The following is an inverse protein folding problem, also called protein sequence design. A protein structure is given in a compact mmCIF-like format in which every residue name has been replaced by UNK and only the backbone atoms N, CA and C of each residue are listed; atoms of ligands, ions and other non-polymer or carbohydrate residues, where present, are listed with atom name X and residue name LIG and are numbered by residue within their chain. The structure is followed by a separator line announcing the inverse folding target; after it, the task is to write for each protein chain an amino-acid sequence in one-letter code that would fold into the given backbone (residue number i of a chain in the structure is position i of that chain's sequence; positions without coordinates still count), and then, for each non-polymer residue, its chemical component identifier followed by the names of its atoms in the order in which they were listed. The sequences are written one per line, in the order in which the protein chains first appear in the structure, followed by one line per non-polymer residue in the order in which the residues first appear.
data_IF_040651825500
#
_entry.id   IF_040651825500
#
_cell.length_a   1.000
_cell.length_b   1.000
_cell.length_c   1.000
_cell.angle_alpha   90.00
_cell.angle_beta   90.00
_cell.angle_gamma   90.00
#
_symmetry.space_group_name_H-M   'P 1'
#
loop_
_entity.id
_entity.type
_entity.pdbx_description
1 polymer ?
#
# COMPACT_ATOMS: atom_id res chain seq x y z
N UNK A 1 12.74 -14.55 6.59
CA UNK A 1 11.77 -13.60 7.34
C UNK A 1 10.74 -14.33 7.55
N UNK A 2 10.13 -14.52 9.32
CA UNK A 2 8.94 -15.23 9.27
C UNK A 2 7.76 -13.90 9.09
N UNK A 3 6.61 -14.33 8.57
CA UNK A 3 5.43 -13.72 8.85
C UNK A 3 4.64 -14.04 10.34
N UNK A 4 4.52 -12.75 10.88
CA UNK A 4 4.16 -13.11 11.95
C UNK A 4 2.23 -13.58 11.96
N UNK A 5 1.60 -13.84 13.03
CA UNK A 5 -0.20 -14.10 12.86
C UNK A 5 -0.74 -12.45 12.46
N UNK A 6 -0.08 -11.57 13.45
CA UNK A 6 -1.05 -10.30 12.54
C UNK A 6 -1.00 -9.61 11.63
N UNK A 7 0.51 -10.55 10.52
CA UNK A 7 0.36 -10.16 9.20
C UNK A 7 -1.10 -11.10 8.44
N UNK A 8 -1.44 -11.99 8.84
CA UNK A 8 -2.95 -12.92 8.50
C UNK A 8 -3.89 -12.57 9.35
N UNK A 9 -4.06 -11.94 10.01
CA UNK A 9 -5.55 -11.39 11.00
C UNK A 9 -5.88 -10.06 10.43
N UNK A 10 -7.74 -10.41 10.39
CA UNK A 10 -7.69 -8.89 9.66
C UNK A 10 -9.53 -9.36 9.83
N UNK A 11 -10.59 -8.22 9.69
CA UNK A 11 -11.65 -7.98 9.55
C UNK A 11 -12.31 -7.53 8.36
N UNK A 12 -13.55 -8.00 7.54
CA UNK A 12 -13.72 -7.71 6.23
C UNK A 12 -15.03 -6.27 6.84
N UNK A 13 -14.67 -5.21 6.33
CA UNK A 13 -15.12 -4.02 6.90
C UNK A 13 -17.04 -3.73 6.34
N UNK A 14 -17.94 -3.13 6.48
CA UNK A 14 -18.80 -2.88 5.90
C UNK A 14 -18.96 -2.05 4.91
N UNK A 15 -20.01 -2.44 3.41
CA UNK A 15 -19.93 -1.75 2.49
C UNK A 15 -20.05 -2.20 1.44
N UNK A 16 -19.87 -1.88 0.34
CA UNK A 16 -20.00 -2.05 -1.40
C UNK A 16 -18.87 -1.28 -1.96
N UNK A 17 -18.17 -1.51 -2.57
CA UNK A 17 -17.34 -1.27 -3.50
C UNK A 17 -17.88 -0.67 -4.96
N UNK A 18 -17.52 0.32 -5.06
CA UNK A 18 -18.49 0.99 -6.48
C UNK A 18 -17.68 1.14 -7.78
N UNK A 19 -16.39 0.80 -7.92
CA UNK A 19 -15.70 0.66 -9.05
C UNK A 19 -16.25 -0.48 -9.74
N UNK A 20 -15.05 -0.97 -10.82
CA UNK A 20 -15.31 -2.26 -11.52
C UNK A 20 -13.42 -2.52 -12.24
N UNK A 21 -13.81 -3.54 -12.59
CA UNK A 21 -12.63 -4.53 -12.60
C UNK A 21 -12.46 -4.08 -14.23
N UNK A 22 -11.33 -4.36 -14.55
CA UNK A 22 -9.99 -3.71 -15.57
C UNK A 22 -9.23 -4.47 -16.18
N UNK A 23 -8.00 -4.09 -16.73
CA UNK A 23 -6.53 -4.18 -16.90
C UNK A 23 -5.42 -3.22 -16.48
N UNK A 24 -4.81 -3.35 -15.93
CA UNK A 24 -3.51 -2.14 -16.86
C UNK A 24 -2.09 -3.22 -16.49
N UNK A 25 -1.54 -2.48 -17.50
CA UNK A 25 -0.34 -3.76 -18.22
C UNK A 25 -1.06 -4.79 -18.75
N UNK A 26 -0.12 -5.87 -17.47
CA UNK A 26 -0.83 -7.42 -18.09
C UNK A 26 -1.68 -7.46 -17.08
N UNK A 27 -2.22 -6.83 -15.62
CA UNK A 27 -2.50 -7.70 -14.41
C UNK A 27 -4.19 -7.01 -14.43
N UNK A 28 -4.61 -8.35 -14.04
CA UNK A 28 -6.37 -7.92 -13.92
C UNK A 28 -6.27 -6.22 -12.73
N UNK A 29 -6.91 -5.47 -12.85
CA UNK A 29 -7.31 -4.46 -11.80
C UNK A 29 -8.64 -3.99 -11.58
N UNK A 30 -8.73 -3.32 -9.94
CA UNK A 30 -9.72 -2.63 -9.62
C UNK A 30 -10.03 -1.32 -9.79
N UNK A 31 -10.43 -0.99 -11.05
CA UNK A 31 -10.48 0.93 -10.71
C UNK A 31 -11.76 1.60 -10.11
N UNK A 32 -11.27 2.77 -9.58
CA UNK A 32 -12.64 3.63 -8.81
C UNK A 32 -12.02 4.81 -9.62
N UNK A 33 -13.11 5.92 -9.28
CA UNK A 33 -12.79 6.99 -9.59
C UNK A 33 -12.88 7.35 -11.08
N UNK A 34 -13.01 8.72 -11.54
CA UNK A 34 -12.95 9.55 -13.10
C UNK A 34 -12.00 10.51 -13.48
N UNK A 35 -10.74 10.79 -12.53
CA UNK A 35 -9.99 11.50 -13.05
C UNK A 35 -9.32 11.49 -14.28
N UNK A 36 -8.84 12.11 -15.26
CA UNK A 36 -8.00 11.64 -15.88
C UNK A 36 -6.49 12.26 -15.90
N UNK A 37 -6.10 13.30 -15.08
CA UNK A 37 -4.95 13.93 -15.09
C UNK A 37 -3.93 13.38 -13.54
N UNK A 38 -4.89 13.20 -12.74
CA UNK A 38 -4.64 12.31 -11.34
C UNK A 38 -4.57 10.67 -10.73
N UNK A 39 -3.55 10.04 -10.75
CA UNK A 39 -4.09 8.72 -10.65
C UNK A 39 -3.15 8.12 -8.66
N UNK A 40 -3.73 7.17 -8.47
CA UNK A 40 -3.27 6.56 -7.27
C UNK A 40 -3.04 5.00 -7.59
N UNK A 41 -1.66 4.13 -7.82
CA UNK A 41 -1.57 2.94 -7.95
C UNK A 41 -1.25 2.67 -6.23
N UNK A 42 -2.69 1.56 -6.01
CA UNK A 42 -2.82 0.97 -5.05
C UNK A 42 -1.88 -0.58 -4.61
N UNK A 43 -1.42 -0.90 -4.23
CA UNK A 43 -0.60 -1.78 -3.80
C UNK A 43 -1.29 -3.02 -2.48
N UNK A 44 -1.77 -3.61 -2.71
CA UNK A 44 -2.37 -4.39 -1.39
C UNK A 44 -1.70 -5.51 -0.96
N UNK A 45 -2.29 -4.75 0.36
CA UNK A 45 -1.21 -6.25 1.45
C UNK A 45 -1.85 -7.67 0.58
N UNK A 46 -1.28 -8.70 1.46
CA UNK A 46 -1.25 -10.26 1.49
C UNK A 46 -2.63 -10.83 1.32
N UNK A 47 -3.99 -9.78 1.52
CA UNK A 47 -4.71 -10.66 1.16
C UNK A 47 -5.74 -10.22 -0.44
N UNK A 48 -4.76 -9.28 -0.64
CA UNK A 48 -4.52 -8.94 -2.27
C UNK A 48 -5.93 -8.02 -2.83
N UNK A 49 -6.06 -7.95 -4.01
CA UNK A 49 -6.86 -6.70 -4.94
C UNK A 49 -8.53 -7.00 -4.43
N UNK A 50 -8.36 -8.15 -4.29
CA UNK A 50 -10.32 -8.76 -4.04
C UNK A 50 -10.86 -8.52 -2.83
N UNK A 51 -10.09 -8.26 -1.99
CA UNK A 51 -10.34 -7.97 -0.33
C UNK A 51 -11.03 -6.95 -0.48
N UNK A 52 -12.65 -6.90 0.45
CA UNK A 52 -13.45 -5.39 -0.10
C UNK A 52 -12.66 -4.28 0.70
N UNK A 53 -11.93 -4.64 1.83
CA UNK A 53 -11.41 -3.40 2.74
C UNK A 53 -10.64 -2.65 1.87
N UNK A 54 -9.69 -3.03 0.92
CA UNK A 54 -9.09 -2.53 0.17
C UNK A 54 -9.70 -1.96 -1.07
N UNK A 55 -10.73 -2.40 -1.78
CA UNK A 55 -11.60 -1.78 -2.12
C UNK A 55 -12.20 -0.52 -1.98
N UNK A 56 -13.05 -0.93 -0.53
CA UNK A 56 -13.35 0.45 -0.20
C UNK A 56 -12.53 0.99 0.05
N UNK A 57 -11.26 1.05 0.97
CA UNK A 57 -10.31 2.17 0.53
C UNK A 57 -9.78 3.08 -0.18
N UNK A 58 -9.96 2.34 -1.10
CA UNK A 58 -9.74 2.74 -2.88
C UNK A 58 -10.90 3.35 -3.43
N UNK A 59 -11.64 3.01 -2.76
CA UNK A 59 -13.41 4.09 -2.72
C UNK A 59 -13.09 5.42 -2.35
N UNK A 60 -12.46 5.54 -1.23
CA UNK A 60 -12.18 6.91 -0.48
C UNK A 60 -11.45 7.38 -1.08
N UNK A 61 -9.93 6.77 -1.60
CA UNK A 61 -9.07 7.50 -1.65
C UNK A 61 -9.69 8.29 -3.44
N UNK A 62 -10.25 7.52 -4.22
CA UNK A 62 -10.37 8.50 -5.80
C UNK A 62 -11.55 9.25 -5.09
N UNK A 63 -13.09 9.14 -4.56
CA UNK A 63 -13.79 10.01 -3.64
C UNK A 63 -12.81 11.68 -3.26
N UNK A 64 -12.29 10.82 -2.34
CA UNK A 64 -11.68 12.18 -1.88
C UNK A 64 -10.42 13.22 -1.31
N UNK A 65 -9.61 12.11 -2.14
CA UNK A 65 -8.41 12.93 -3.21
C UNK A 65 -8.90 13.53 -4.06
N UNK A 66 -10.12 12.73 -5.29
CA UNK A 66 -10.43 13.23 -6.81
C UNK A 66 -9.53 12.61 -7.80
N UNK A 67 -9.04 11.68 -7.57
CA UNK A 67 -7.78 10.46 -8.53
C UNK A 67 -8.62 9.47 -9.03
N UNK A 68 -8.04 8.89 -10.14
CA UNK A 68 -8.37 7.69 -10.11
C UNK A 68 -7.28 6.56 -10.04
N UNK A 69 -8.13 6.08 -8.83
CA UNK A 69 -7.31 4.48 -7.97
C UNK A 69 -7.44 3.27 -8.73
N UNK A 70 -6.06 2.92 -8.75
CA UNK A 70 -6.21 1.42 -9.60
C UNK A 70 -5.36 0.53 -8.78
N UNK A 71 -5.86 -0.92 -8.43
CA UNK A 71 -5.47 -1.59 -7.35
C UNK A 71 -5.21 -3.06 -8.20
N UNK A 72 -4.43 -3.53 -8.97
CA UNK A 72 -3.75 -4.51 -9.83
C UNK A 72 -3.55 -6.15 -9.17
N UNK A 73 -3.48 -7.00 -9.22
CA UNK A 73 -3.30 -8.38 -8.65
C UNK A 73 -2.14 -8.35 -9.07
N UNK A 74 -1.35 -8.38 -7.71
CA UNK A 74 0.19 -8.24 -7.88
C UNK A 74 0.12 -9.89 -7.55
N UNK A 75 -0.30 -11.05 -7.77
CA UNK A 75 -0.45 -11.90 -6.86
C UNK A 75 -1.03 -12.89 -7.79
N UNK A 76 -1.06 -12.67 -9.52
CA UNK A 76 -1.29 -13.38 -10.36
C UNK A 76 -2.62 -14.29 -9.92
N UNK A 77 -3.59 -14.06 -9.71
CA UNK A 77 -4.91 -14.73 -9.31
C UNK A 77 -4.33 -15.47 -8.00
N UNK A 78 -3.78 -15.92 -7.15
CA UNK A 78 -3.73 -16.65 -6.03
C UNK A 78 -4.22 -15.27 -5.06
N UNK A 79 -5.31 -15.44 -3.77
CA UNK A 79 -6.05 -15.08 -3.43
C UNK A 79 -5.92 -15.99 -1.86
N UNK A 80 -5.10 -15.56 -0.69
CA UNK A 80 -5.61 -16.20 0.69
C UNK A 80 -6.58 -16.69 0.76
N UNK A 81 -6.88 -17.83 1.66
CA UNK A 81 -8.24 -18.14 1.94
C UNK A 81 -8.39 -17.99 2.86
N UNK A 82 -10.01 -17.12 2.89
CA UNK A 82 -10.51 -15.67 3.79
C UNK A 82 -11.13 -17.10 4.40
N UNK A 83 -11.56 -18.11 4.67
CA UNK A 83 -12.74 -18.76 5.44
C UNK A 83 -11.36 -19.45 6.38
N UNK A 84 -10.16 -20.20 6.26
CA UNK A 84 -9.27 -20.52 6.95
C UNK A 84 -8.56 -19.72 7.65
N UNK A 85 -8.64 -18.32 7.36
CA UNK A 85 -8.18 -16.83 8.26
C UNK A 85 -9.07 -16.77 9.35
N UNK A 86 -10.47 -16.62 8.81
CA UNK A 86 -11.41 -16.27 9.67
C UNK A 86 -11.90 -17.38 10.81
N UNK A 87 -11.43 -18.54 10.31
CA UNK A 87 -11.48 -19.97 11.68
C UNK A 87 -10.16 -20.25 12.49
N UNK A 88 -8.81 -18.94 12.00
CA UNK A 88 -7.51 -19.48 12.47
C UNK A 88 -6.93 -20.24 12.42
N UNK A 89 -7.01 -21.22 10.81
CA UNK A 89 -6.55 -22.43 10.52
C UNK A 89 -4.71 -22.07 9.65
N UNK A 90 -4.26 -21.31 10.34
CA UNK A 90 -2.97 -20.53 9.75
C UNK A 90 -2.32 -21.17 9.46
N UNK A 91 -2.47 -22.56 10.06
CA UNK A 91 -1.47 -24.06 9.87
C UNK A 91 -1.77 -24.68 8.14
N UNK A 92 -2.86 -24.27 7.94
CA UNK A 92 -3.56 -25.11 6.72
C UNK A 92 -3.30 -23.84 5.37
N UNK A 93 -2.72 -22.86 5.57
CA UNK A 93 -2.24 -21.99 5.04
C UNK A 93 -0.83 -21.93 3.97
N UNK A 94 -1.14 -22.21 2.81
CA UNK A 94 0.71 -22.00 2.03
C UNK A 94 1.31 -20.67 1.89
N UNK A 95 1.19 -20.15 3.22
CA UNK A 95 2.17 -18.78 3.37
C UNK A 95 3.46 -18.73 2.60
N UNK A 96 4.17 -19.87 3.03
CA UNK A 96 5.76 -20.26 2.40
C UNK A 96 5.62 -20.48 0.70
N UNK A 97 5.02 -21.05 0.38
CA UNK A 97 5.02 -21.16 -1.25
C UNK A 97 4.15 -20.09 -1.41
N UNK A 98 3.24 -19.57 -1.28
CA UNK A 98 2.76 -17.80 -1.75
C UNK A 98 3.47 -16.79 -1.58
N UNK A 99 4.43 -17.02 -0.46
CA UNK A 99 5.82 -15.78 -0.40
C UNK A 99 6.61 -16.12 -1.46
N UNK A 100 6.96 -17.37 -1.63
CA UNK A 100 8.16 -17.76 -2.51
C UNK A 100 7.58 -17.48 -4.22
N UNK A 101 6.30 -17.83 -4.09
CA UNK A 101 6.17 -17.36 -5.87
C UNK A 101 5.63 -16.09 -5.89
N UNK A 102 5.47 -15.03 -4.66
CA UNK A 102 5.00 -13.64 -4.73
C UNK A 102 5.90 -12.75 -4.63
N UNK A 103 7.55 -13.07 -4.07
CA UNK A 103 8.43 -12.56 -3.44
C UNK A 103 8.62 -11.60 -5.22
N UNK A 104 9.73 -10.47 -3.94
CA UNK A 104 9.69 -9.37 -4.77
C UNK A 104 10.40 -9.57 -5.85
N UNK A 105 11.43 -10.26 -5.97
CA UNK A 105 11.90 -10.16 -7.30
C UNK A 105 10.87 -10.94 -8.64
N UNK A 106 10.11 -11.61 -7.90
CA UNK A 106 9.08 -12.04 -8.90
C UNK A 106 7.60 -11.25 -9.48
N UNK A 107 7.68 -10.19 -8.05
CA UNK A 107 6.70 -9.08 -8.70
C UNK A 107 6.91 -7.58 -8.66
N UNK A 108 8.36 -7.60 -8.23
CA UNK A 108 8.76 -5.73 -8.93
C UNK A 108 8.77 -5.45 -10.33
N UNK A 109 9.04 -6.28 -11.51
CA UNK A 109 8.69 -6.17 -12.57
C UNK A 109 7.28 -5.68 -13.00
N UNK A 110 6.48 -6.15 -12.52
CA UNK A 110 5.08 -6.00 -12.89
C UNK A 110 4.32 -5.09 -12.15
N UNK A 111 5.05 -4.83 -10.65
CA UNK A 111 4.86 -3.08 -10.55
C UNK A 111 5.10 -2.21 -10.80
N UNK A 112 6.22 -2.10 -11.33
CA UNK A 112 6.95 -0.94 -12.50
C UNK A 112 6.31 -0.83 -13.90
N UNK A 113 5.79 -2.09 -14.21
CA UNK A 113 5.09 -2.07 -15.67
C UNK A 113 3.54 -1.45 -15.28
N UNK A 114 2.65 -1.38 -14.41
CA UNK A 114 1.71 -1.04 -14.28
C UNK A 114 1.68 0.66 -13.75
N UNK A 115 3.16 1.07 -13.22
CA UNK A 115 3.30 2.47 -13.09
C UNK A 115 3.39 3.22 -14.16
N UNK A 116 4.46 2.22 -15.20
CA UNK A 116 4.50 2.87 -16.68
C UNK A 116 3.26 3.16 -17.48
N UNK A 117 2.32 2.21 -17.08
CA UNK A 117 1.36 1.91 -18.16
C UNK A 117 0.50 3.21 -17.69
N UNK A 118 -0.08 3.85 -16.10
CA UNK A 118 -0.65 5.02 -15.55
C UNK A 118 0.54 5.85 -16.34
N UNK A 119 1.51 6.81 -16.37
CA UNK A 119 2.58 7.58 -17.09
C UNK A 119 2.35 7.62 -18.57
N UNK A 120 2.22 6.75 -19.11
CA UNK A 120 2.98 6.22 -20.46
C UNK A 120 1.76 5.89 -21.58
N UNK A 121 0.90 5.13 -21.03
CA UNK A 121 -0.50 4.68 -22.11
C UNK A 121 -1.26 5.12 -21.85
N UNK A 122 -1.68 5.45 -20.09
CA UNK A 122 -2.46 6.46 -20.20
C UNK A 122 -2.65 7.84 -19.75
N UNK A 123 -1.28 7.78 -19.57
CA UNK A 123 -1.17 9.68 -20.04
C UNK A 123 -1.76 10.33 -18.77
N UNK A 124 -1.51 9.87 -17.75
CA UNK A 124 -1.90 10.63 -16.54
C UNK A 124 -0.42 11.35 -15.40
N UNK A 125 -0.48 12.78 -15.52
CA UNK A 125 0.07 14.11 -15.65
C UNK A 125 0.94 13.50 -14.33
N UNK A 126 0.28 13.21 -12.99
CA UNK A 126 0.58 12.91 -12.01
C UNK A 126 -0.17 11.57 -11.22
N UNK A 127 0.91 10.74 -10.92
CA UNK A 127 0.94 9.46 -9.86
C UNK A 127 1.32 9.42 -8.84
N UNK A 128 0.39 9.08 -7.80
CA UNK A 128 0.85 8.53 -6.48
C UNK A 128 0.46 7.01 -5.99
N UNK A 129 1.57 6.38 -5.42
CA UNK A 129 1.65 4.80 -4.80
C UNK A 129 1.36 4.96 -3.44
N UNK A 130 0.22 4.21 -3.40
CA UNK A 130 -0.12 3.85 -1.83
C UNK A 130 0.42 2.12 -1.76
N UNK A 131 0.62 1.93 -0.48
CA UNK A 131 0.91 0.34 -0.16
C UNK A 131 1.12 0.00 0.97
N UNK A 132 0.50 -0.80 1.85
CA UNK A 132 0.74 -1.74 2.87
C UNK A 132 1.15 -2.73 3.31
N UNK A 133 1.62 -2.90 4.03
CA UNK A 133 2.26 -4.35 4.81
C UNK A 133 2.80 -4.62 3.34
N UNK A 134 2.49 -5.57 2.45
CA UNK A 134 3.12 -6.12 1.75
C UNK A 134 3.91 -5.12 0.47
N UNK A 135 2.52 -4.05 0.49
CA UNK A 135 2.69 -3.10 -0.94
C UNK A 135 3.52 -1.81 -0.02
N UNK A 136 4.25 -2.16 0.52
CA UNK A 136 4.89 -0.91 1.74
C UNK A 136 6.30 -0.77 0.47
N UNK A 137 6.82 -2.04 0.80
CA UNK A 137 8.44 -2.32 0.04
C UNK A 137 8.10 -1.59 -1.30
N UNK A 138 7.32 -1.83 -2.33
CA UNK A 138 7.02 -1.94 -3.97
C UNK A 138 6.85 -0.28 -3.42
N UNK A 139 5.66 0.47 -2.78
CA UNK A 139 5.98 1.91 -3.12
C UNK A 139 7.19 2.44 -2.41
N UNK A 140 7.84 1.86 -1.80
CA UNK A 140 9.33 2.61 -2.00
C UNK A 140 9.77 2.49 -2.91
N UNK A 141 10.15 1.10 -3.94
CA UNK A 141 10.94 1.19 -4.62
C UNK A 141 10.46 1.84 -6.30
N UNK A 142 9.33 1.90 -6.27
CA UNK A 142 8.62 2.70 -6.97
C UNK A 142 8.82 4.27 -6.91
N UNK A 143 9.30 4.84 -5.60
CA UNK A 143 10.23 6.34 -5.77
C UNK A 143 11.04 6.26 -5.37
N UNK A 144 11.85 5.17 -5.61
CA UNK A 144 13.69 5.46 -5.49
C UNK A 144 14.39 6.23 -6.66
N UNK A 145 15.32 6.72 -6.22
CA UNK A 145 16.42 7.34 -6.99
C UNK A 145 16.78 6.81 -8.22
N UNK A 146 16.66 5.59 -8.68
CA UNK A 146 17.10 5.06 -10.05
C UNK A 146 15.98 5.05 -10.99
N UNK A 147 14.41 5.94 -10.44
CA UNK A 147 13.56 6.40 -11.54
C UNK A 147 13.29 8.07 -11.59
N UNK A 148 14.39 8.62 -10.69
CA UNK A 148 14.82 9.90 -10.86
C UNK A 148 14.54 10.76 -12.78
N UNK A 149 15.37 10.40 -13.69
CA UNK A 149 15.05 10.64 -15.01
C UNK A 149 14.15 10.20 -15.44
N UNK A 150 13.33 9.07 -14.80
CA UNK A 150 11.83 9.16 -15.89
C UNK A 150 10.99 8.53 -14.82
N UNK A 151 10.39 9.28 -13.95
CA UNK A 151 10.04 9.42 -12.64
C UNK A 151 8.95 8.20 -12.88
N UNK A 152 8.30 7.37 -12.34
CA UNK A 152 7.23 6.64 -12.05
C UNK A 152 5.99 6.84 -11.05
N UNK A 153 6.29 7.56 -10.48
CA UNK A 153 5.65 8.22 -9.24
C UNK A 153 5.65 9.67 -8.64
N UNK A 154 5.42 10.60 -8.58
CA UNK A 154 5.08 11.81 -7.85
C UNK A 154 5.65 12.04 -6.28
N UNK A 155 4.80 11.01 -5.82
CA UNK A 155 4.95 11.16 -4.13
C UNK A 155 4.26 9.30 -3.74
N UNK A 156 4.67 9.11 -2.44
CA UNK A 156 4.09 7.61 -1.77
C UNK A 156 3.97 7.68 -0.82
N UNK A 157 2.57 7.29 -0.22
CA UNK A 157 2.46 6.67 0.93
C UNK A 157 2.66 5.01 1.49
N UNK A 158 3.12 4.76 2.37
CA UNK A 158 3.01 3.41 3.32
C UNK A 158 2.68 2.99 4.69
N UNK A 159 2.07 1.93 4.97
CA UNK A 159 1.49 1.71 6.02
C UNK A 159 2.25 0.47 6.25
N UNK A 160 2.41 0.17 7.51
CA UNK A 160 3.11 -0.87 8.60
C UNK A 160 3.72 -1.99 7.24
N UNK A 161 4.35 -1.07 6.76
CA UNK A 161 5.34 -2.52 5.13
C UNK A 161 6.28 -3.35 6.18
N UNK A 162 5.91 -4.66 5.10
CA UNK A 162 6.69 -5.60 4.96
C UNK A 162 7.84 -5.85 4.13
N UNK A 163 8.48 -6.74 4.80
CA UNK A 163 9.27 -7.19 3.30
C UNK A 163 10.54 -6.11 3.22
N UNK A 164 10.84 -4.76 4.26
CA UNK A 164 11.92 -4.21 3.94
C UNK A 164 12.78 -4.37 4.14
N UNK A 165 14.29 -3.80 3.35
CA UNK A 165 15.25 -3.68 3.49
C UNK A 165 16.23 -1.83 3.55
N UNK A 166 16.98 -1.68 4.70
CA UNK A 166 17.45 -0.47 4.88
C UNK A 166 17.21 0.24 3.57
N UNK A 167 18.27 0.06 2.78
CA UNK A 167 18.28 -0.04 1.24
C UNK A 167 17.17 0.70 0.77
N UNK A 168 16.10 -0.22 0.66
CA UNK A 168 14.47 0.79 -0.15
C UNK A 168 14.07 2.04 0.73
N UNK A 169 14.71 2.41 1.98
CA UNK A 169 14.61 3.70 2.50
C UNK A 169 15.58 4.54 1.96
N UNK A 170 16.86 3.90 2.02
CA UNK A 170 17.86 4.76 1.71
C UNK A 170 18.20 5.24 0.43
N UNK A 171 17.41 4.51 -0.47
CA UNK A 171 17.09 5.55 -1.62
C UNK A 171 16.24 5.76 -2.63
N UNK A 172 15.09 6.64 -1.10
CA UNK A 172 13.44 7.36 -1.67
C UNK A 172 13.93 8.63 -1.67
N UNK A 173 13.75 8.86 -3.39
CA UNK A 173 13.70 10.16 -4.10
C UNK A 173 12.51 11.19 -4.46
N UNK A 174 11.26 10.40 -3.49
CA UNK A 174 10.47 11.84 -3.83
C UNK A 174 9.94 11.46 -2.49
N UNK A 175 8.89 12.86 -2.58
CA UNK A 175 7.97 12.74 -0.95
C UNK A 175 7.41 11.17 -0.32
N UNK A 176 7.56 11.10 0.71
CA UNK A 176 6.82 10.10 1.45
C UNK A 176 6.13 10.22 2.76
N UNK A 177 5.10 9.49 3.01
CA UNK A 177 4.16 9.38 4.07
C UNK A 177 4.34 7.79 4.42
N UNK A 178 4.82 7.74 5.96
CA UNK A 178 4.88 7.25 6.40
C UNK A 178 3.86 6.36 7.65
N UNK A 179 2.99 5.65 7.75
CA UNK A 179 2.15 5.30 8.76
C UNK A 179 2.42 4.14 9.82
N UNK A 180 2.87 4.28 10.44
CA UNK A 180 3.37 3.52 11.33
C UNK A 180 3.02 3.16 12.76
N UNK A 181 2.13 2.18 13.05
CA UNK A 181 1.81 1.44 13.91
C UNK A 181 2.46 1.09 15.46
N UNK A 182 2.34 1.23 16.40
CA UNK A 182 3.23 0.52 17.39
C UNK A 182 3.48 -0.35 17.49
N UNK A 183 2.82 -1.37 17.59
CA UNK A 183 2.89 -3.10 17.67
C UNK A 183 3.33 -3.37 16.66
N UNK A 184 4.59 -3.77 16.04
CA UNK A 184 4.76 -4.06 14.33
C UNK A 184 6.11 -5.01 14.63
N UNK A 185 6.12 -6.17 14.01
CA UNK A 185 6.83 -6.92 14.39
C UNK A 185 7.36 -7.14 12.98
N UNK A 186 7.05 -6.69 11.65
CA UNK A 186 7.56 -6.56 10.19
C UNK A 186 8.07 -5.30 9.85
N UNK A 187 7.77 -4.25 10.73
CA UNK A 187 8.09 -3.03 10.53
C UNK A 187 8.65 -2.98 11.80
N UNK A 188 9.76 -3.26 12.03
CA UNK A 188 10.26 -3.21 13.58
C UNK A 188 10.96 -1.98 14.03
N UNK A 189 11.10 -2.16 15.33
CA UNK A 189 11.67 -0.37 15.88
C UNK A 189 13.15 0.08 15.65
N UNK A 190 14.06 -0.88 15.14
CA UNK A 190 15.33 -0.48 14.40
C UNK A 190 15.07 -0.02 12.76
N UNK A 191 13.91 -0.36 11.90
CA UNK A 191 13.63 -0.22 10.73
C UNK A 191 13.01 1.65 10.95
N UNK A 192 12.48 1.62 12.34
CA UNK A 192 11.19 2.94 12.58
C UNK A 192 12.52 3.92 12.35
N UNK A 193 13.44 3.61 13.30
CA UNK A 193 14.59 4.75 13.92
C UNK A 193 15.81 5.01 12.58
N UNK A 194 15.60 3.88 11.49
CA UNK A 194 15.98 4.00 10.30
C UNK A 194 16.12 4.74 9.21
N UNK A 195 14.29 4.89 9.39
CA UNK A 195 13.77 5.00 8.36
C UNK A 195 13.92 6.77 8.52
N UNK A 196 13.09 6.67 9.99
CA UNK A 196 13.18 8.41 10.22
C UNK A 196 14.76 9.16 10.21
N UNK A 197 15.63 8.27 10.64
CA UNK A 197 17.09 8.81 10.39
C UNK A 197 17.66 9.47 8.85
N UNK A 198 16.70 8.15 7.70
CA UNK A 198 17.14 8.15 6.29
C UNK A 198 16.65 9.07 5.61
N UNK A 199 15.35 9.41 6.14
CA UNK A 199 14.82 10.44 5.81
C UNK A 199 14.97 12.13 5.51
N UNK A 200 15.46 12.15 6.81
CA UNK A 200 16.19 13.44 7.49
C UNK A 200 17.56 13.77 6.57
N UNK A 201 18.23 12.83 6.15
CA UNK A 201 19.58 13.19 5.16
C UNK A 201 18.91 12.96 3.77
N UNK A 202 18.13 12.24 3.32
CA UNK A 202 17.66 12.77 1.85
C UNK A 202 17.56 13.50 0.83
N UNK A 203 16.65 14.68 2.62
CA UNK A 203 16.19 15.86 2.09
C UNK A 203 14.75 15.99 1.27
N UNK A 204 14.20 14.26 1.51
CA UNK A 204 12.91 14.51 0.70
C UNK A 204 12.19 14.98 2.00
N UNK A 205 10.82 15.46 0.72
CA UNK A 205 9.45 16.01 2.11
C UNK A 205 8.92 14.54 2.56
N UNK A 206 9.15 14.47 4.16
CA UNK A 206 8.00 13.38 4.41
C UNK A 206 7.36 13.61 5.46
N UNK A 207 6.49 12.64 6.08
CA UNK A 207 5.35 12.91 7.18
C UNK A 207 5.60 11.15 7.84
N UNK A 208 5.93 11.08 9.22
CA UNK A 208 5.83 10.26 9.91
C UNK A 208 4.98 10.43 10.85
N UNK A 209 4.03 9.39 10.78
CA UNK A 209 2.81 9.52 11.84
C UNK A 209 3.16 7.87 12.70
N UNK A 210 3.06 8.14 13.66
CA UNK A 210 2.68 7.05 14.63
C UNK A 210 1.65 6.67 15.27
N UNK A 211 1.43 5.60 15.41
CA UNK A 211 -0.14 4.93 15.64
C UNK A 211 -0.01 4.36 16.98
N UNK A 212 -0.29 4.92 18.00
CA UNK A 212 -0.07 4.54 19.27
C UNK A 212 -1.05 3.37 20.26
N UNK A 213 -1.09 1.80 20.41
CA UNK A 213 -2.01 0.57 20.92
C UNK A 213 -2.21 0.03 19.97
N UNK A 214 -2.04 0.02 18.23
CA UNK A 214 -2.37 -1.06 17.73
C UNK A 214 -1.46 -1.59 16.66
N UNK A 215 -1.93 -2.59 16.18
CA UNK A 215 -0.97 -4.13 16.17
C UNK A 215 -1.27 -3.88 14.40
N UNK A 216 0.11 -3.73 13.37
CA UNK A 216 0.39 -4.54 12.33
C UNK A 216 -0.87 -4.68 11.46
N UNK A 217 -1.11 -4.08 10.15
CA UNK A 217 -2.20 -4.42 9.40
C UNK A 217 -3.29 -3.74 10.16
N UNK A 218 -3.81 -2.96 11.17
CA UNK A 218 -4.46 -2.48 11.89
C UNK A 218 -5.42 -1.69 10.45
N UNK A 219 -4.44 -0.91 9.95
CA UNK A 219 -4.99 0.45 9.18
C UNK A 219 -5.97 0.22 7.83
N UNK A 220 -5.59 -1.28 7.40
CA UNK A 220 -6.73 -1.71 6.50
C UNK A 220 -7.21 -3.16 6.42
N UNK A 221 -7.16 -3.74 8.07
CA UNK A 221 -7.26 -4.52 8.25
C UNK A 221 -8.31 -4.72 9.60
N UNK A 222 -8.06 -3.50 10.12
CA UNK A 222 -8.51 -3.19 11.76
C UNK A 222 -10.10 -3.92 11.88
N UNK A 223 -10.69 -3.88 13.50
CA UNK A 223 -12.06 -4.52 13.44
C UNK A 223 -12.37 -2.61 13.45
N UNK A 224 -13.68 -2.44 13.29
CA UNK A 224 -14.51 -1.33 12.90
C UNK A 224 -15.47 -1.02 14.19
N UNK A 225 -15.40 -2.17 14.80
CA UNK A 225 -16.24 -2.15 16.63
C UNK A 225 -15.44 -1.92 17.48
N UNK A 226 -14.03 -2.05 17.30
CA UNK A 226 -13.08 -1.73 18.45
C UNK A 226 -12.73 0.14 17.76
N UNK A 227 -13.32 0.79 19.50
CA UNK A 227 -13.00 2.25 18.79
C UNK A 227 -11.67 3.01 18.67
N UNK A 228 -10.51 2.20 19.35
CA UNK A 228 -9.34 2.58 19.04
C UNK A 228 -8.92 1.97 17.79
N UNK A 229 -8.85 1.16 17.13
CA UNK A 229 -9.10 0.47 15.57
C UNK A 229 -9.30 1.48 14.66
N UNK A 230 -10.58 1.54 15.00
CA UNK A 230 -11.61 2.06 14.12
C UNK A 230 -10.99 4.08 13.95
N UNK A 231 -10.77 4.67 14.91
CA UNK A 231 -10.06 6.03 15.13
C UNK A 231 -8.47 5.47 14.58
N UNK A 232 -7.95 4.68 14.13
CA UNK A 232 -6.91 4.68 13.84
C UNK A 232 -6.49 4.52 12.33
N UNK A 233 -7.80 3.50 11.95
CA UNK A 233 -8.02 3.29 10.60
C UNK A 233 -8.64 5.13 9.76
N UNK A 234 -9.55 5.21 10.35
CA UNK A 234 -9.83 6.92 10.29
C UNK A 234 -8.83 8.02 9.76
N UNK A 235 -7.66 7.72 11.23
CA UNK A 235 -6.72 8.70 11.20
C UNK A 235 -5.80 8.31 9.77
N UNK A 236 -5.89 7.51 9.80
CA UNK A 236 -4.76 6.65 8.50
C UNK A 236 -5.21 7.11 7.28
N UNK A 237 -6.41 6.84 7.12
CA UNK A 237 -7.44 7.27 5.62
C UNK A 237 -7.15 8.50 5.53
N UNK A 238 -6.97 9.39 6.46
CA UNK A 238 -7.12 10.85 6.13
C UNK A 238 -5.75 11.39 6.03
N UNK A 239 -5.24 11.01 7.11
CA UNK A 239 -3.63 11.31 6.49
C UNK A 239 -3.30 10.84 5.20
N UNK A 240 -3.68 9.98 4.63
CA UNK A 240 -3.21 9.25 2.59
C UNK A 240 -3.81 10.48 1.88
N UNK A 241 -5.32 11.09 2.53
CA UNK A 241 -6.42 11.87 1.72
C UNK A 241 -5.43 13.35 1.60
N UNK A 242 -5.23 13.41 3.10
CA UNK A 242 -4.09 15.03 2.70
C UNK A 242 -3.08 14.65 1.82
N UNK A 243 -1.90 14.38 2.50
CA UNK A 243 -1.01 13.46 1.94
C UNK A 243 -0.62 13.88 0.15
N UNK A 244 -1.65 13.56 -0.58
CA UNK A 244 -2.31 13.11 -1.77
C UNK A 244 -2.87 14.57 -2.24
N UNK A 245 -3.41 15.04 -1.63
CA UNK A 245 -3.69 16.27 -1.93
C UNK A 245 -3.04 17.47 -1.86
N UNK A 246 -1.80 17.33 -0.74
CA UNK A 246 -0.79 17.96 -1.11
C UNK A 246 0.06 18.23 -2.32
N UNK A 247 0.29 16.35 -2.89
CA UNK A 247 1.38 16.21 -3.75
C UNK A 247 0.85 15.77 -5.24
N UNK A 248 -0.47 15.79 -5.17
CA UNK A 248 -1.24 15.33 -6.89
C UNK A 248 -1.74 16.48 -7.09
N UNK A 249 -2.42 17.09 -6.72
CA UNK A 249 -3.15 18.51 -6.86
C UNK A 249 -2.27 19.23 -7.46
N UNK A 250 -2.31 20.13 -8.61
CA UNK A 250 -1.34 21.59 -9.09
C UNK A 250 -1.79 22.38 -8.09
N UNK A 251 -0.56 23.08 -8.64
CA UNK A 251 -0.96 24.28 -7.43
C UNK A 251 -1.41 25.22 -8.21
#
# INVERSE_FOLDING_TARGET
MSFSKCCIQGFAWQGTPTGHTGKLASNDVYITGDNTDVSILFIADLFGWTFPNVRLLADHYAREVGATVYVPDFFGGEVLDFDLIAAEKFDQLDLKGFIERNGREQREPEIFDCARALRQQLGYKKVGAVGYCYGGWASLRLGAKEHTSVPLVDCIAIGHPSLLIKRDIDEVAVPVQILAPEIDKAYTTELKLHTFEALQRLNVPFDYQHFPGVVHACLVRGDEKKPGERAAMERGKNAVVAWFGQFLKEA
#
